data_IF_630974233601
#
_entry.id   IF_630974233601
#
_cell.length_a   1.000
_cell.length_b   1.000
_cell.length_c   1.000
_cell.angle_alpha   90.00
_cell.angle_beta   90.00
_cell.angle_gamma   90.00
#
_symmetry.space_group_name_H-M   'P 1'
#
loop_
_entity.id
_entity.type
_entity.pdbx_description
1 polymer ?
#
# COMPACT_ATOMS: atom_id res chain seq x y z
N UNK A 1 -21.28 19.17 -47.79
CA UNK A 1 -22.45 19.68 -46.90
C UNK A 1 -22.70 18.74 -45.72
N UNK A 2 -21.83 18.04 -44.98
CA UNK A 2 -21.70 18.62 -43.49
C UNK A 2 -23.04 18.98 -42.66
N UNK A 3 -23.23 18.15 -41.32
CA UNK A 3 -22.21 17.70 -40.59
C UNK A 3 -22.75 17.46 -39.28
N UNK A 4 -22.31 16.77 -38.59
CA UNK A 4 -22.87 16.86 -37.02
C UNK A 4 -24.24 15.86 -36.30
N UNK A 5 -24.60 16.01 -35.15
CA UNK A 5 -23.66 15.44 -33.77
C UNK A 5 -24.02 14.06 -33.61
N UNK A 6 -23.14 13.79 -33.59
CA UNK A 6 -22.09 13.26 -32.37
C UNK A 6 -22.15 13.36 -30.51
N UNK A 7 -23.01 12.41 -30.00
CA UNK A 7 -22.64 11.91 -28.27
C UNK A 7 -21.79 11.40 -27.96
N UNK A 8 -20.76 12.10 -27.57
CA UNK A 8 -19.44 10.94 -26.97
C UNK A 8 -20.65 10.59 -25.75
N UNK A 9 -19.58 9.30 -25.93
CA UNK A 9 -19.97 8.20 -24.58
C UNK A 9 -18.27 8.35 -23.99
N UNK A 10 -17.96 8.88 -23.49
CA UNK A 10 -16.44 9.24 -22.31
C UNK A 10 -16.73 8.52 -21.56
N UNK A 11 -16.16 7.79 -21.09
CA UNK A 11 -16.49 6.17 -20.28
C UNK A 11 -14.85 5.32 -20.27
N UNK A 12 -14.17 5.65 -20.89
CA UNK A 12 -12.36 5.12 -20.76
C UNK A 12 -11.68 6.24 -20.08
N UNK A 13 -11.66 5.87 -18.82
CA UNK A 13 -9.95 6.22 -18.12
C UNK A 13 -8.89 5.56 -19.55
N UNK A 14 -8.13 7.12 -19.97
CA UNK A 14 -7.08 6.37 -21.16
C UNK A 14 -6.29 5.25 -20.72
N UNK A 15 -6.35 4.24 -20.85
CA UNK A 15 -5.34 3.38 -21.52
C UNK A 15 -4.41 3.64 -22.33
N UNK A 16 -3.10 4.24 -22.51
CA UNK A 16 -2.58 5.38 -23.30
C UNK A 16 -2.04 3.62 -24.37
N UNK A 17 -2.44 3.82 -25.40
CA UNK A 17 -2.65 3.19 -26.24
C UNK A 17 -0.98 2.08 -26.24
N UNK A 18 -0.80 0.70 -26.06
CA UNK A 18 0.91 0.36 -26.15
C UNK A 18 1.48 1.00 -27.53
N UNK A 19 2.69 1.56 -27.36
CA UNK A 19 3.12 2.02 -28.97
C UNK A 19 4.40 0.75 -29.00
N UNK A 20 4.78 0.42 -30.78
CA UNK A 20 5.79 -0.37 -30.67
C UNK A 20 7.36 0.02 -30.03
N UNK A 21 7.32 1.21 -29.74
CA UNK A 21 8.50 1.94 -28.87
C UNK A 21 8.46 1.52 -27.50
N UNK A 22 7.02 1.38 -26.87
CA UNK A 22 7.13 1.20 -25.57
C UNK A 22 7.67 -0.42 -25.19
N UNK A 23 7.02 -0.98 -26.22
CA UNK A 23 7.07 -2.35 -26.38
C UNK A 23 8.28 -3.13 -27.10
N UNK A 24 9.20 -2.19 -27.45
CA UNK A 24 10.57 -2.62 -28.02
C UNK A 24 11.45 -2.33 -27.23
N UNK A 25 11.52 -1.03 -25.99
CA UNK A 25 11.99 -0.81 -24.71
C UNK A 25 11.78 -1.89 -23.75
N UNK A 26 10.57 -2.31 -23.64
CA UNK A 26 10.37 -3.39 -22.25
C UNK A 26 11.01 -4.63 -22.73
N UNK A 27 11.30 -5.03 -23.93
CA UNK A 27 11.91 -6.04 -24.59
C UNK A 27 13.39 -5.90 -24.49
N UNK A 28 13.97 -4.77 -24.80
CA UNK A 28 15.26 -4.52 -24.59
C UNK A 28 15.85 -4.74 -23.30
N UNK A 29 14.81 -4.37 -22.43
CA UNK A 29 14.99 -4.49 -20.81
C UNK A 29 15.01 -6.14 -20.45
N UNK A 30 14.05 -6.90 -21.20
CA UNK A 30 14.36 -8.04 -20.51
C UNK A 30 15.28 -9.20 -21.48
N UNK A 31 15.56 -8.54 -22.70
CA UNK A 31 17.29 -9.31 -23.09
C UNK A 31 18.02 -8.91 -21.79
N UNK A 32 18.20 -7.50 -21.37
CA UNK A 32 19.10 -6.93 -20.64
C UNK A 32 19.32 -7.74 -19.28
N UNK A 33 17.70 -8.26 -18.76
CA UNK A 33 17.96 -9.31 -17.55
C UNK A 33 18.12 -10.36 -17.99
N UNK A 34 17.60 -11.28 -18.86
CA UNK A 34 18.67 -12.65 -19.47
C UNK A 34 20.18 -12.53 -19.81
N UNK A 35 20.42 -11.74 -20.45
CA UNK A 35 21.62 -10.88 -19.86
C UNK A 35 22.61 -10.89 -18.68
N UNK A 36 21.82 -10.72 -17.68
CA UNK A 36 22.04 -10.72 -16.57
C UNK A 36 23.15 -8.49 -16.31
N UNK A 37 22.56 -8.01 -17.68
CA UNK A 37 22.99 -6.40 -17.26
C UNK A 37 21.85 -5.93 -16.60
N UNK A 38 22.67 -4.62 -15.85
CA UNK A 38 21.57 -4.07 -14.91
C UNK A 38 20.62 -2.90 -15.71
N UNK A 39 19.43 -2.88 -15.05
CA UNK A 39 18.43 -2.41 -15.59
C UNK A 39 17.61 -1.37 -14.76
N UNK A 40 17.05 -0.60 -15.38
CA UNK A 40 16.53 0.63 -14.41
C UNK A 40 15.21 0.68 -15.48
N UNK A 41 13.72 0.70 -14.28
CA UNK A 41 12.59 0.60 -14.38
C UNK A 41 12.30 2.33 -14.29
N UNK A 42 11.64 2.31 -15.13
CA UNK A 42 11.05 4.48 -15.38
C UNK A 42 9.82 4.44 -14.92
N UNK A 43 8.84 3.29 -15.69
CA UNK A 43 7.46 3.42 -14.60
C UNK A 43 6.76 2.00 -14.30
N UNK A 44 5.61 1.91 -13.08
CA UNK A 44 4.71 0.71 -13.09
C UNK A 44 4.48 0.22 -14.77
N UNK A 45 3.88 0.91 -15.56
CA UNK A 45 3.91 0.47 -17.17
C UNK A 45 4.43 -0.34 -17.82
N UNK A 46 6.33 0.07 -17.26
CA UNK A 46 7.31 -0.31 -17.99
C UNK A 46 7.48 -2.42 -17.67
N UNK A 47 7.18 -2.30 -16.29
CA UNK A 47 7.55 -3.47 -15.35
C UNK A 47 6.22 -4.13 -16.10
N UNK A 48 5.31 -4.00 -15.97
CA UNK A 48 4.18 -4.17 -16.39
C UNK A 48 4.36 -5.16 -17.81
N UNK A 49 4.89 -4.23 -18.90
CA UNK A 49 5.12 -4.94 -20.02
C UNK A 49 6.36 -6.01 -20.43
N UNK A 50 7.30 -5.79 -18.82
CA UNK A 50 8.23 -6.03 -19.19
C UNK A 50 7.80 -7.68 -18.65
N UNK A 51 6.94 -7.71 -17.45
CA UNK A 51 6.39 -8.82 -17.05
C UNK A 51 5.72 -10.04 -18.16
N UNK A 52 4.95 -9.11 -18.82
CA UNK A 52 4.14 -9.88 -20.07
C UNK A 52 5.18 -10.58 -21.18
N UNK A 53 6.15 -9.56 -21.27
CA UNK A 53 6.88 -10.25 -22.17
C UNK A 53 7.84 -11.24 -21.63
N UNK A 54 7.72 -11.46 -20.30
CA UNK A 54 8.74 -12.69 -19.95
C UNK A 54 7.79 -13.29 -19.53
N UNK A 55 6.36 -13.54 -19.10
CA UNK A 55 5.43 -14.34 -19.35
C UNK A 55 5.42 -15.06 -20.56
N UNK A 56 5.11 -14.55 -22.02
CA UNK A 56 5.70 -14.97 -23.42
C UNK A 56 6.54 -15.51 -23.51
N UNK A 57 7.93 -15.01 -23.09
CA UNK A 57 9.40 -16.25 -23.63
C UNK A 57 9.61 -16.24 -22.44
N UNK A 58 8.70 -17.08 -21.71
CA UNK A 58 8.78 -18.12 -20.54
C UNK A 58 9.66 -18.28 -19.87
N UNK A 59 10.60 -16.34 -19.27
CA UNK A 59 11.71 -15.93 -18.79
C UNK A 59 10.90 -15.23 -17.13
N UNK A 60 9.79 -15.18 -16.91
CA UNK A 60 9.41 -14.75 -15.54
C UNK A 60 10.50 -15.40 -14.08
N UNK A 61 11.37 -16.23 -14.32
CA UNK A 61 12.23 -16.35 -13.11
C UNK A 61 13.36 -15.83 -13.40
N UNK A 62 13.85 -15.64 -15.15
CA UNK A 62 15.14 -14.35 -14.74
C UNK A 62 14.53 -13.23 -14.89
N UNK A 63 13.57 -12.39 -14.94
CA UNK A 63 13.22 -10.94 -14.87
C UNK A 63 12.97 -10.81 -13.49
N UNK A 64 12.17 -11.91 -12.89
CA UNK A 64 12.00 -11.68 -11.71
C UNK A 64 13.87 -11.97 -10.25
N UNK A 65 14.55 -12.30 -10.77
CA UNK A 65 16.19 -12.36 -10.46
C UNK A 65 16.45 -11.18 -10.94
N UNK A 66 16.48 -10.49 -12.08
CA UNK A 66 17.12 -9.35 -12.24
C UNK A 66 16.62 -8.00 -11.41
N UNK A 67 15.17 -8.29 -10.76
CA UNK A 67 14.46 -7.17 -9.88
C UNK A 67 15.09 -6.80 -8.67
N UNK A 68 15.79 -8.03 -8.08
CA UNK A 68 16.94 -7.81 -6.62
C UNK A 68 17.96 -6.67 -7.06
N UNK A 69 18.27 -6.08 -7.81
CA UNK A 69 19.06 -5.03 -8.86
C UNK A 69 18.29 -4.10 -9.02
N UNK A 70 17.97 -4.26 -10.04
CA UNK A 70 16.82 -3.15 -11.03
C UNK A 70 16.11 -2.22 -10.47
N UNK A 71 15.10 -2.79 -9.24
CA UNK A 71 14.20 -2.23 -8.09
C UNK A 71 15.63 -0.68 -7.88
N UNK A 72 16.55 -1.28 -6.95
CA UNK A 72 16.82 -0.42 -6.02
C UNK A 72 18.04 1.04 -6.97
N UNK A 73 17.89 0.58 -8.91
CA UNK A 73 18.25 1.51 -9.37
C UNK A 73 17.22 2.58 -10.27
N UNK A 74 15.72 1.96 -9.57
CA UNK A 74 14.93 2.40 -10.30
C UNK A 74 14.46 3.87 -9.81
N UNK A 75 14.65 4.30 -9.12
CA UNK A 75 14.21 5.69 -8.51
C UNK A 75 12.85 6.65 -9.10
N UNK A 76 12.69 6.97 -10.10
CA UNK A 76 11.23 7.12 -10.63
C UNK A 76 9.99 6.27 -10.23
N UNK A 77 10.66 4.54 -10.74
CA UNK A 77 9.30 3.53 -10.14
C UNK A 77 9.23 3.93 -8.90
N UNK A 78 10.25 3.79 -8.00
CA UNK A 78 9.92 4.21 -6.58
C UNK A 78 9.00 5.14 -6.22
N UNK A 79 9.28 6.38 -6.87
CA UNK A 79 8.34 7.56 -6.96
C UNK A 79 6.97 7.19 -7.57
N UNK A 80 6.98 7.10 -8.19
CA UNK A 80 5.74 6.25 -9.09
C UNK A 80 4.76 5.42 -8.15
N UNK A 81 5.27 4.50 -7.55
CA UNK A 81 4.75 3.87 -6.47
C UNK A 81 4.43 4.61 -5.21
N UNK A 82 5.02 5.88 -4.86
CA UNK A 82 4.80 6.47 -3.78
C UNK A 82 3.96 7.40 -3.95
N UNK A 83 3.89 8.11 -5.06
CA UNK A 83 2.94 9.03 -5.48
C UNK A 83 1.56 8.73 -5.28
N UNK A 84 1.37 7.42 -5.83
CA UNK A 84 0.01 6.59 -5.71
C UNK A 84 -0.96 6.23 -4.42
N UNK A 85 0.10 5.56 -3.67
CA UNK A 85 -0.28 5.54 -2.10
C UNK A 85 -0.42 6.67 -1.15
N UNK A 86 -0.40 8.03 -1.97
CA UNK A 86 -0.74 9.34 -1.62
C UNK A 86 -2.18 9.52 -2.52
N UNK A 87 -2.08 9.91 -3.39
CA UNK A 87 -3.31 10.40 -4.49
C UNK A 87 -4.58 9.45 -4.65
N UNK A 88 -4.59 7.95 -3.88
CA UNK A 88 -5.13 6.83 -4.02
C UNK A 88 -6.19 7.01 -2.80
N UNK A 89 -5.63 7.84 -1.55
CA UNK A 89 -6.70 8.16 -0.03
C UNK A 89 -6.72 9.49 -0.74
N UNK A 90 -6.71 10.15 -1.41
CA UNK A 90 -7.48 11.78 -1.47
C UNK A 90 -8.29 11.64 -2.48
N UNK A 91 -8.41 10.31 -3.14
CA UNK A 91 -10.37 10.04 -3.99
C UNK A 91 -11.27 9.40 -3.26
N UNK A 92 -10.79 9.25 -2.10
CA UNK A 92 -12.25 8.82 -0.97
C UNK A 92 -13.30 8.71 -1.44
N UNK A 93 -13.91 7.93 -2.17
CA UNK A 93 -15.60 8.46 -2.42
C UNK A 93 -16.35 8.64 -1.12
N UNK A 94 -17.12 9.99 -1.35
CA UNK A 94 -17.74 10.45 -0.15
C UNK A 94 -18.52 9.28 0.36
N UNK A 95 -18.63 8.75 1.19
CA UNK A 95 -19.66 7.76 1.47
C UNK A 95 -21.18 8.26 1.62
N UNK A 96 -21.62 8.52 0.57
CA UNK A 96 -23.06 8.31 -0.05
C UNK A 96 -23.67 7.58 0.43
N UNK A 97 -24.13 7.49 1.86
CA UNK A 97 -24.79 6.63 2.60
C UNK A 97 -26.35 6.28 1.54
N UNK A 98 -26.59 7.33 1.11
CA UNK A 98 -27.75 7.43 -0.08
C UNK A 98 -27.83 6.37 -1.10
N UNK A 99 -26.51 5.71 -1.71
CA UNK A 99 -26.74 5.13 -2.83
C UNK A 99 -26.48 3.47 -2.15
N UNK A 100 -27.60 3.01 -1.61
CA UNK A 100 -27.76 1.47 -1.49
C UNK A 100 -28.20 0.48 -2.27
N UNK A 101 -28.30 0.95 -3.57
CA UNK A 101 -29.69 0.45 -4.89
C UNK A 101 -28.74 0.45 -5.69
N UNK A 102 -27.69 0.78 -6.31
CA UNK A 102 -26.63 0.15 -7.43
C UNK A 102 -26.01 -0.42 -7.08
N UNK A 103 -25.87 -1.84 -7.86
CA UNK A 103 -24.84 -2.72 -7.59
C UNK A 103 -23.61 -2.33 -8.18
N UNK A 104 -22.36 -2.14 -7.13
CA UNK A 104 -21.40 -1.35 -7.73
C UNK A 104 -20.48 -2.23 -8.87
N UNK A 105 -20.42 -1.42 -9.83
CA UNK A 105 -19.48 -2.48 -10.93
C UNK A 105 -18.36 -3.01 -9.93
N UNK A 106 -18.16 -4.18 -10.59
CA UNK A 106 -16.78 -4.69 -10.17
C UNK A 106 -15.95 -4.62 -10.94
N UNK A 107 -14.71 -4.12 -10.20
CA UNK A 107 -13.68 -3.42 -10.83
C UNK A 107 -12.47 -4.59 -10.57
N UNK A 108 -13.12 -4.95 -11.96
CA UNK A 108 -10.75 -6.53 -11.16
C UNK A 108 -10.24 -5.93 -12.06
N UNK A 109 -10.12 -4.45 -13.27
CA UNK A 109 -8.53 -4.06 -13.79
C UNK A 109 -8.53 -3.01 -12.68
N UNK A 110 -7.40 -2.36 -12.63
CA UNK A 110 -7.27 -1.53 -12.59
C UNK A 110 -5.58 -0.83 -13.14
N UNK A 111 -5.38 0.18 -13.28
CA UNK A 111 -4.28 1.00 -13.82
C UNK A 111 -3.21 0.62 -13.35
N UNK A 112 -1.85 0.34 -14.21
CA UNK A 112 -0.52 -0.53 -14.42
C UNK A 112 -0.16 -0.08 -12.92
N UNK A 113 0.03 1.12 -12.70
CA UNK A 113 0.33 2.00 -11.73
C UNK A 113 -0.52 1.83 -10.19
N UNK A 114 -1.03 1.10 -10.16
CA UNK A 114 -1.83 1.10 -8.77
C UNK A 114 -1.76 -0.48 -8.22
N UNK A 115 -1.68 0.17 -6.76
CA UNK A 115 -0.68 -1.17 -6.11
C UNK A 115 -1.69 -2.53 -5.77
N UNK A 116 -2.10 -2.68 -6.27
CA UNK A 116 -3.74 -4.05 -6.50
C UNK A 116 -2.88 -4.19 -7.75
N UNK A 117 -2.33 -3.90 -9.14
CA UNK A 117 -1.98 -3.77 -10.11
C UNK A 117 -0.32 -4.69 -9.59
N UNK A 118 0.28 -3.94 -9.22
CA UNK A 118 1.39 -4.31 -8.88
C UNK A 118 1.69 -5.43 -7.93
N UNK A 119 0.93 -5.27 -6.76
CA UNK A 119 0.87 -6.49 -6.14
C UNK A 119 0.15 -8.04 -6.87
N UNK A 120 -0.91 -8.04 -7.94
CA UNK A 120 -0.62 -9.02 -8.56
C UNK A 120 0.61 -9.31 -9.27
N UNK A 121 0.88 -8.12 -9.94
CA UNK A 121 2.22 -8.71 -10.93
C UNK A 121 3.21 -9.01 -9.79
N UNK A 122 3.77 -8.77 -8.76
CA UNK A 122 4.64 -9.04 -7.44
C UNK A 122 4.30 -10.30 -7.54
N UNK A 123 3.35 -10.69 -7.27
CA UNK A 123 2.69 -12.36 -6.78
C UNK A 123 3.15 -13.20 -8.34
N UNK A 124 2.50 -12.83 -9.51
CA UNK A 124 2.77 -13.48 -10.96
C UNK A 124 4.44 -13.68 -10.80
N UNK A 125 5.38 -12.79 -10.40
CA UNK A 125 6.63 -12.52 -10.33
C UNK A 125 7.50 -13.55 -9.29
N UNK A 126 6.93 -14.24 -8.55
CA UNK A 126 7.15 -14.50 -6.90
C UNK A 126 8.04 -13.69 -6.22
N UNK A 127 7.98 -12.70 -6.86
CA UNK A 127 9.48 -11.41 -6.50
C UNK A 127 8.98 -10.89 -4.92
N UNK A 128 9.73 -11.26 -3.91
CA UNK A 128 9.27 -11.42 -2.22
C UNK A 128 9.41 -10.06 -2.22
N UNK A 129 10.37 -8.70 -2.49
CA UNK A 129 10.34 -7.71 -1.83
C UNK A 129 9.74 -7.02 -2.55
N UNK A 130 9.14 -6.99 -3.89
CA UNK A 130 8.06 -6.21 -4.18
C UNK A 130 7.21 -6.65 -3.56
N UNK A 131 6.69 -7.51 -3.89
CA UNK A 131 5.52 -8.01 -3.08
C UNK A 131 5.18 -7.49 -1.58
N UNK A 132 5.98 -7.67 -0.63
CA UNK A 132 6.06 -7.18 0.62
C UNK A 132 5.62 -5.76 0.68
N UNK A 133 6.40 -4.91 -0.25
CA UNK A 133 6.37 -3.78 -0.08
C UNK A 133 4.81 -2.93 -0.98
N UNK A 134 4.66 -3.60 -1.89
CA UNK A 134 2.92 -3.67 -1.95
C UNK A 134 1.66 -4.41 -1.12
N UNK A 135 2.44 -5.12 -0.55
CA UNK A 135 1.57 -5.63 0.56
C UNK A 135 1.68 -4.83 1.89
N UNK A 136 1.92 -3.99 2.25
CA UNK A 136 2.26 -2.59 3.02
C UNK A 136 1.28 -1.78 2.13
N UNK A 137 1.42 -1.45 1.39
CA UNK A 137 0.24 -0.22 0.46
C UNK A 137 -0.84 -0.31 1.12
N UNK A 138 -1.18 -2.04 0.12
CA UNK A 138 -2.77 -2.36 -0.07
C UNK A 138 -3.25 -2.39 1.21
N UNK A 139 -2.72 -3.10 2.12
CA UNK A 139 -3.14 -3.42 3.66
C UNK A 139 -3.87 -2.17 4.21
N UNK A 140 -2.31 -0.79 4.05
CA UNK A 140 -2.98 0.38 4.67
C UNK A 140 -3.93 1.22 4.37
N UNK A 141 -4.14 0.68 3.02
CA UNK A 141 -5.59 1.33 2.31
C UNK A 141 -6.96 0.61 2.17
N UNK A 142 -6.59 -0.62 2.88
CA UNK A 142 -7.69 -1.86 2.91
C UNK A 142 -9.48 -0.86 3.31
N UNK A 143 -9.23 -0.11 4.23
CA UNK A 143 -10.39 0.03 5.15
C UNK A 143 -11.46 1.15 4.08
N UNK A 144 -10.54 1.40 3.55
CA UNK A 144 -11.16 2.35 2.46
C UNK A 144 -11.54 2.38 1.50
N UNK A 145 -10.67 0.84 0.96
CA UNK A 145 -11.16 0.65 -0.74
C UNK A 145 -11.83 -0.88 -0.53
N UNK A 146 -11.84 -1.38 0.42
CA UNK A 146 -12.08 -3.17 0.32
C UNK A 146 -12.95 -3.68 -0.70
N UNK A 147 -14.37 -2.93 -0.87
CA UNK A 147 -15.26 -2.56 -1.48
C UNK A 147 -14.95 -3.03 -3.14
N UNK A 148 -14.10 -2.19 -3.80
CA UNK A 148 -13.37 -1.45 -4.59
C UNK A 148 -12.53 -3.28 -5.08
N UNK A 149 -11.72 -3.14 -4.20
CA UNK A 149 -10.06 -3.77 -4.57
C UNK A 149 -10.64 -5.72 -4.15
N UNK A 150 -11.41 -5.87 -3.49
CA UNK A 150 -12.23 -7.66 -2.75
C UNK A 150 -11.69 -8.50 -4.25
N UNK A 151 -13.11 -8.14 -5.39
CA UNK A 151 -13.23 -8.80 -6.79
C UNK A 151 -11.77 -9.35 -7.20
N UNK A 152 -10.74 -7.83 -7.69
CA UNK A 152 -9.08 -8.37 -8.28
C UNK A 152 -8.97 -9.19 -7.08
N UNK A 153 -8.46 -8.89 -5.70
CA UNK A 153 -7.58 -9.93 -4.85
C UNK A 153 -8.37 -11.04 -4.72
N UNK A 154 -9.30 -11.16 -4.76
CA UNK A 154 -9.93 -12.57 -4.73
C UNK A 154 -9.51 -13.40 -5.87
N UNK A 155 -9.67 -13.02 -7.17
CA UNK A 155 -9.31 -13.23 -8.15
C UNK A 155 -7.79 -13.89 -8.66
N UNK A 156 -7.15 -13.09 -7.61
CA UNK A 156 -5.82 -13.43 -7.94
C UNK A 156 -5.11 -14.22 -6.67
N UNK A 157 -6.31 -15.38 -5.90
CA UNK A 157 -5.96 -15.92 -4.58
C UNK A 157 -4.63 -15.26 -3.70
N UNK A 158 -5.47 -14.11 -3.74
CA UNK A 158 -4.48 -12.92 -2.18
C UNK A 158 -5.44 -12.55 -0.99
N UNK A 159 -6.33 -13.40 -1.23
CA UNK A 159 -7.33 -12.94 -0.26
C UNK A 159 -6.60 -13.35 1.52
N UNK A 160 -6.79 -14.64 1.48
CA UNK A 160 -6.12 -15.09 2.47
C UNK A 160 -4.82 -13.94 3.03
N UNK A 161 -3.40 -14.01 2.64
CA UNK A 161 -2.53 -13.70 3.05
C UNK A 161 -2.44 -12.20 2.98
N UNK A 162 -3.47 -11.13 2.13
CA UNK A 162 -4.26 -9.90 2.88
C UNK A 162 -4.84 -9.69 4.07
N UNK A 163 -6.22 -10.62 4.01
CA UNK A 163 -6.63 -10.92 5.42
C UNK A 163 -5.79 -10.89 6.64
N UNK A 164 -4.82 -11.79 6.91
CA UNK A 164 -4.35 -12.15 7.63
C UNK A 164 -3.01 -10.94 7.98
N UNK A 165 -2.52 -10.60 6.73
CA UNK A 165 -1.58 -9.11 7.35
C UNK A 165 -2.42 -7.69 7.78
N UNK A 166 -3.72 -7.61 7.01
CA UNK A 166 -4.92 -6.70 7.62
C UNK A 166 -5.50 -7.00 8.82
N UNK A 167 -5.71 -7.75 9.30
CA UNK A 167 -5.95 -8.40 10.82
C UNK A 167 -4.89 -8.79 11.41
N UNK A 168 -3.68 -8.74 11.53
CA UNK A 168 -2.33 -8.38 11.97
C UNK A 168 -2.31 -7.11 12.70
N UNK A 169 -2.41 -6.08 11.55
CA UNK A 169 -2.11 -4.77 11.84
C UNK A 169 -3.54 -3.97 12.40
N UNK A 170 -4.54 -4.58 12.03
CA UNK A 170 -5.93 -4.21 13.18
C UNK A 170 -5.80 -4.65 14.77
N UNK A 171 -5.18 -5.68 14.59
CA UNK A 171 -4.92 -6.15 16.28
C UNK A 171 -3.59 -5.62 17.10
N UNK A 172 -3.12 -4.61 16.62
CA UNK A 172 -1.88 -3.96 16.94
C UNK A 172 -2.22 -2.47 16.87
N UNK A 173 -3.28 -1.96 16.47
CA UNK A 173 -4.62 -1.01 16.33
C UNK A 173 -4.79 -1.27 17.83
N UNK A 174 -6.13 -2.34 17.56
CA UNK A 174 -6.54 -2.46 19.18
C UNK A 174 -5.71 -2.66 20.20
N UNK A 175 -4.61 -3.16 20.01
CA UNK A 175 -3.91 -3.31 21.33
C UNK A 175 -3.49 -2.07 22.34
N UNK A 176 -3.07 -0.75 21.32
CA UNK A 176 -2.33 0.21 21.42
C UNK A 176 -3.97 1.04 22.05
N UNK A 177 -4.90 1.05 21.55
CA UNK A 177 -5.85 1.98 21.99
C UNK A 177 -6.78 1.18 23.26
N UNK A 178 -6.62 -0.65 23.44
CA UNK A 178 -7.27 -0.84 24.56
C UNK A 178 -6.04 -0.67 26.08
N UNK A 179 -4.55 -0.68 25.20
CA UNK A 179 -3.76 -0.33 26.36
C UNK A 179 -3.84 1.10 27.33
N UNK A 180 -4.35 2.20 25.43
CA UNK A 180 -4.56 4.11 26.41
C UNK A 180 -5.60 3.99 27.10
N UNK A 181 -6.53 3.29 26.98
CA UNK A 181 -8.26 3.16 27.39
C UNK A 181 -7.85 2.21 29.28
N UNK A 182 -7.24 1.18 29.17
CA UNK A 182 -6.40 0.54 30.63
C UNK A 182 -5.95 1.76 30.91
N UNK A 183 -5.14 2.22 30.65
CA UNK A 183 -3.48 2.85 31.72
C UNK A 183 -4.82 4.18 31.80
N UNK A 184 -5.62 4.85 31.39
CA UNK A 184 -6.66 5.75 31.67
C UNK A 184 -7.60 5.57 32.87
N UNK A 185 -7.97 4.35 32.82
CA UNK A 185 -8.88 3.53 34.02
C UNK A 185 -7.90 3.43 35.35
N UNK A 186 -6.78 2.99 35.18
CA UNK A 186 -5.87 2.66 36.38
C UNK A 186 -4.92 3.58 36.56
N UNK A 187 -4.08 4.37 35.78
CA UNK A 187 -3.33 5.25 36.45
C UNK A 187 -3.68 6.83 36.23
N UNK A 188 -3.85 7.31 37.35
CA UNK A 188 -4.00 8.65 37.43
C UNK A 188 -3.39 9.49 36.50
N UNK A 189 -1.91 9.54 36.25
CA UNK A 189 -0.92 10.35 36.31
C UNK A 189 -1.40 10.20 34.79
N UNK A 190 -1.26 8.93 34.20
CA UNK A 190 -1.41 8.58 32.69
C UNK A 190 -2.97 8.94 32.21
N UNK A 191 -3.88 8.92 32.86
CA UNK A 191 -5.56 9.84 32.60
C UNK A 191 -4.81 11.35 32.65
N UNK A 192 -4.80 11.83 33.49
CA UNK A 192 -4.09 13.39 33.26
C UNK A 192 -3.59 13.58 32.19
N UNK A 193 -2.63 13.32 31.84
CA UNK A 193 -1.96 13.51 30.67
C UNK A 193 -2.22 13.33 29.42
N UNK A 194 -3.13 12.02 29.50
CA UNK A 194 -3.87 11.58 28.12
C UNK A 194 -5.20 12.86 27.76
N UNK A 195 -5.71 13.17 28.65
CA UNK A 195 -6.78 14.20 28.98
C UNK A 195 -6.22 15.29 28.37
N UNK A 196 -5.11 15.72 29.05
CA UNK A 196 -4.23 17.60 28.71
C UNK A 196 -3.97 17.03 26.50
N UNK A 197 -3.34 15.77 26.56
CA UNK A 197 -3.00 15.57 24.91
C UNK A 197 -4.97 15.78 24.07
N UNK A 198 -5.29 15.18 24.77
CA UNK A 198 -6.54 15.15 23.94
C UNK A 198 -7.70 16.40 23.89
N UNK A 199 -7.56 16.94 24.96
CA UNK A 199 -8.04 18.72 24.92
C UNK A 199 -7.18 19.40 24.09
N UNK A 200 -6.30 19.48 23.70
CA UNK A 200 -5.16 20.20 22.93
C UNK A 200 -5.50 19.76 21.16
N UNK A 201 -5.77 18.78 21.03
CA UNK A 201 -6.73 18.23 19.93
C UNK A 201 -7.98 18.63 19.62
N UNK A 202 -9.12 18.70 20.53
CA UNK A 202 -10.25 18.52 20.11
C UNK A 202 -10.92 19.68 19.04
N UNK A 203 -9.83 21.03 19.05
CA UNK A 203 -10.24 21.99 17.89
C UNK A 203 -10.00 21.01 16.56
N UNK A 204 -9.14 20.13 16.86
CA UNK A 204 -8.40 19.84 15.43
C UNK A 204 -9.29 18.42 14.94
N UNK A 205 -9.29 17.83 16.26
CA UNK A 205 -10.79 16.70 15.57
C UNK A 205 -12.04 17.63 15.15
N UNK A 206 -12.49 18.37 15.51
CA UNK A 206 -13.83 19.04 14.98
C UNK A 206 -13.67 19.55 13.93
N UNK A 207 -12.41 19.82 13.17
CA UNK A 207 -12.52 20.20 12.15
C UNK A 207 -11.93 19.59 10.95
N UNK A 208 -11.77 18.13 11.43
CA UNK A 208 -11.63 17.28 10.64
C UNK A 208 -12.65 16.09 10.48
N UNK A 209 -13.54 15.87 8.97
CA UNK A 209 -14.49 15.00 9.36
C UNK A 209 -14.26 13.91 9.97
N UNK A 210 -12.78 13.10 10.00
CA UNK A 210 -12.75 11.73 10.71
C UNK A 210 -11.25 12.03 11.37
N UNK A 211 -11.15 11.36 12.29
CA UNK A 211 -9.28 11.32 13.33
C UNK A 211 -8.66 10.15 12.51
N UNK A 212 -7.28 10.86 11.83
CA UNK A 212 -6.85 9.65 11.11
C UNK A 212 -5.58 8.96 12.05
N UNK A 213 -6.43 7.78 12.44
CA UNK A 213 -5.32 7.24 13.41
C UNK A 213 -4.41 6.85 13.55
N UNK A 214 -3.56 6.81 12.66
CA UNK A 214 -2.06 6.92 12.39
C UNK A 214 -1.04 8.20 12.28
N UNK A 215 -2.09 9.47 12.01
CA UNK A 215 -1.10 11.03 13.11
C UNK A 215 -1.23 10.97 14.21
N UNK A 216 -2.59 10.88 14.63
CA UNK A 216 -2.72 10.16 16.28
C UNK A 216 -1.87 9.90 17.47
N UNK A 217 -1.60 8.64 16.63
CA UNK A 217 -0.35 7.54 17.25
C UNK A 217 0.89 8.41 17.05
N UNK A 218 1.11 8.27 16.14
CA UNK A 218 2.46 9.25 16.20
C UNK A 218 2.75 10.46 17.25
N UNK A 219 1.74 11.43 16.82
CA UNK A 219 1.97 12.66 17.73
C UNK A 219 1.39 12.15 19.34
N UNK A 220 1.16 10.87 19.54
CA UNK A 220 1.21 10.55 21.03
C UNK A 220 2.02 10.48 21.32
N UNK A 221 3.03 9.67 20.66
CA UNK A 221 4.68 9.27 20.75
C UNK A 221 4.84 10.42 21.23
N UNK A 222 5.33 11.27 20.31
CA UNK A 222 6.08 12.95 21.23
C UNK A 222 5.28 13.30 21.93
N UNK A 223 4.00 13.74 22.17
CA UNK A 223 3.65 14.24 23.72
C UNK A 223 3.79 13.42 24.78
N UNK A 224 4.04 12.05 24.89
CA UNK A 224 4.65 11.00 25.73
C UNK A 224 5.89 10.83 26.43
N UNK A 225 6.84 11.57 25.40
CA UNK A 225 8.22 11.58 25.51
C UNK A 225 8.89 11.94 26.54
N UNK A 226 8.49 12.81 26.99
CA UNK A 226 8.73 13.36 28.70
C UNK A 226 8.15 12.83 29.51
N UNK A 227 7.16 12.14 29.49
CA UNK A 227 6.21 11.38 30.33
C UNK A 227 6.91 10.37 30.91
N UNK A 228 6.19 10.09 32.67
CA UNK A 228 7.20 8.78 33.21
C UNK A 228 5.92 7.99 33.82
N UNK A 229 5.40 6.58 33.07
CA UNK A 229 4.73 6.17 33.88
C UNK A 229 4.89 4.33 33.58
N UNK A 230 4.49 3.72 34.27
CA UNK A 230 4.52 1.85 33.97
C UNK A 230 4.09 1.86 32.55
N UNK A 231 2.50 2.62 32.55
CA UNK A 231 1.81 2.79 31.47
C UNK A 231 2.35 3.38 29.81
N UNK A 232 2.95 4.31 30.23
CA UNK A 232 3.91 4.70 29.34
C UNK A 232 4.77 3.70 28.40
N UNK A 233 5.71 3.01 29.04
CA UNK A 233 6.14 1.69 28.48
C UNK A 233 5.60 1.03 27.84
N UNK A 234 4.37 0.02 28.43
CA UNK A 234 3.35 -0.67 28.18
C UNK A 234 3.25 0.35 26.17
N UNK A 235 2.34 0.83 26.43
CA UNK A 235 1.31 1.23 25.48
C UNK A 235 2.47 2.16 24.27
N UNK A 236 4.24 2.62 24.74
CA UNK A 236 5.09 3.06 23.54
C UNK A 236 5.76 2.08 22.65
N UNK A 237 5.61 0.59 23.48
CA UNK A 237 6.16 -0.68 23.14
C UNK A 237 4.90 -1.39 21.88
N UNK A 238 3.83 -0.90 22.17
CA UNK A 238 2.66 -1.02 21.39
C UNK A 238 2.74 -0.13 20.14
N UNK A 239 3.08 1.21 20.90
CA UNK A 239 2.98 2.45 19.44
C UNK A 239 4.29 1.88 18.83
N UNK A 240 5.41 1.54 19.08
CA UNK A 240 6.52 1.67 18.30
C UNK A 240 6.03 0.42 17.18
N UNK A 241 5.86 -0.75 17.65
CA UNK A 241 5.22 -1.83 16.64
C UNK A 241 4.19 -1.44 15.98
N UNK A 242 3.09 -0.95 16.01
CA UNK A 242 1.87 0.23 15.51
C UNK A 242 2.69 1.12 13.96
N UNK A 243 3.46 1.80 14.70
CA UNK A 243 4.06 3.03 13.54
C UNK A 243 5.42 2.54 12.67
N UNK A 244 5.64 0.59 12.87
CA UNK A 244 7.02 0.38 12.62
C UNK A 244 6.72 0.56 10.78
N UNK A 245 7.84 0.54 10.08
CA UNK A 245 7.83 1.29 8.64
C UNK A 245 8.79 -0.30 8.30
N UNK A 246 7.74 -1.03 7.51
CA UNK A 246 7.99 -2.22 6.96
C UNK A 246 8.42 -2.12 5.18
N UNK A 247 8.52 -1.20 4.85
CA UNK A 247 8.55 -0.78 3.54
C UNK A 247 10.47 -0.69 3.16
N UNK A 248 10.16 -1.78 2.52
CA UNK A 248 11.90 -2.64 1.57
C UNK A 248 12.34 -1.29 0.73
N UNK A 249 11.60 -1.16 0.01
CA UNK A 249 12.23 -0.34 -1.48
C UNK A 249 12.40 1.01 -1.37
N UNK A 250 11.71 1.56 -0.13
CA UNK A 250 11.39 3.20 0.01
C UNK A 250 12.74 3.74 0.45
N UNK A 251 13.77 4.04 0.37
CA UNK A 251 15.31 4.43 1.11
C UNK A 251 14.80 5.75 1.65
N UNK A 252 13.61 6.69 2.07
CA UNK A 252 13.12 7.82 2.71
C UNK A 252 13.51 7.22 4.25
N UNK A 253 12.91 8.38 4.88
CA UNK A 253 12.29 8.21 6.72
C UNK A 253 10.68 8.22 6.05
N UNK A 254 10.48 7.51 5.82
CA UNK A 254 8.62 6.94 5.59
C UNK A 254 8.46 7.00 7.14
N UNK A 255 7.69 7.86 7.79
CA UNK A 255 7.31 8.13 9.04
C UNK A 255 5.44 8.15 9.03
N UNK A 256 4.45 6.56 9.56
CA UNK A 256 3.57 6.50 9.41
C UNK A 256 2.90 7.29 10.40
N UNK A 257 1.84 8.47 10.01
CA UNK A 257 1.48 9.25 10.65
C UNK A 257 2.60 10.81 10.01
N UNK A 258 3.02 10.66 9.29
CA UNK A 258 3.94 12.02 8.86
C UNK A 258 4.01 12.25 6.93
N UNK A 259 3.37 13.69 6.71
CA UNK A 259 3.92 13.77 5.64
C UNK A 259 3.03 12.96 4.20
N UNK A 260 3.87 12.37 3.17
CA UNK A 260 3.02 12.15 2.16
C UNK A 260 2.01 10.01 3.23
N UNK A 261 2.39 9.94 4.48
CA UNK A 261 2.53 8.84 4.84
C UNK A 261 1.14 9.11 6.37
N UNK A 262 0.62 10.44 6.60
CA UNK A 262 -0.20 11.21 7.40
C UNK A 262 -1.38 10.28 7.52
N UNK A 263 -1.90 9.06 6.64
CA UNK A 263 -3.43 8.57 6.53
C UNK A 263 -3.32 7.06 7.15
N UNK A 264 -1.46 6.88 6.87
CA UNK A 264 -0.96 4.96 6.18
C UNK A 264 -0.57 4.54 7.61
N UNK A 265 -1.02 3.13 7.82
CA UNK A 265 0.05 2.63 8.64
C UNK A 265 0.95 1.76 7.81
N UNK A 266 1.76 1.60 8.28
CA UNK A 266 3.13 0.81 7.31
C UNK A 266 4.06 -0.51 7.85
N UNK A 267 2.92 -0.82 9.07
CA UNK A 267 3.63 -1.86 9.81
C UNK A 267 3.45 -3.43 9.07
N UNK A 268 2.75 -3.38 8.40
CA UNK A 268 1.90 -4.97 7.59
C UNK A 268 3.43 -5.60 7.27
N UNK A 269 3.18 -6.75 7.76
CA UNK A 269 4.53 -7.88 7.82
C UNK A 269 3.62 -9.43 6.95
N UNK A 270 4.31 -9.71 5.80
CA UNK A 270 3.90 -11.00 5.39
C UNK A 270 5.70 -11.69 5.69
N UNK A 271 5.29 -12.93 5.91
CA UNK A 271 6.54 -13.37 6.31
C UNK A 271 6.79 -14.75 4.91
N UNK A 272 7.92 -15.45 5.06
CA UNK A 272 8.24 -16.27 3.81
C UNK A 272 7.44 -17.47 3.95
N UNK A 273 6.59 -17.90 4.69
CA UNK A 273 5.81 -19.36 5.03
C UNK A 273 4.12 -18.74 4.41
N UNK A 274 4.45 -17.04 4.58
CA UNK A 274 2.78 -16.73 4.09
C UNK A 274 2.44 -16.33 2.52
N UNK A 275 4.14 -16.04 1.69
CA UNK A 275 3.76 -16.28 0.36
C UNK A 275 2.51 -17.34 -0.04
N UNK A 276 2.03 -16.51 -1.60
CA UNK A 276 1.01 -17.00 -2.12
C UNK A 276 1.68 -18.25 -3.04
N UNK A 277 2.84 -18.44 -2.60
CA UNK A 277 3.79 -19.47 -3.77
C UNK A 277 4.82 -19.92 -3.24
N UNK A 278 5.39 -21.41 -3.33
CA UNK A 278 6.15 -22.28 -2.63
C UNK A 278 7.35 -21.86 -3.06
N UNK A 279 8.47 -21.12 -2.27
CA UNK A 279 9.56 -20.37 -1.77
C UNK A 279 10.65 -21.65 -2.71
N UNK A 280 10.52 -22.71 -2.71
CA UNK A 280 11.08 -23.57 -3.15
C UNK A 280 10.92 -24.54 -4.32
N UNK A 281 9.40 -23.68 -5.00
CA UNK A 281 9.06 -24.44 -6.53
C UNK A 281 10.44 -23.72 -7.36
N UNK A 282 10.38 -24.40 -8.32
CA UNK A 282 11.33 -24.43 -9.04
C UNK A 282 10.36 -23.75 -10.71
N UNK A 283 9.51 -24.60 -10.68
CA UNK A 283 8.15 -24.29 -12.31
C UNK A 283 8.07 -23.33 -11.42
N UNK A 284 7.10 -22.53 -12.91
CA UNK A 284 6.97 -21.13 -12.79
C UNK A 284 5.10 -21.32 -13.25
#
# INVERSE_FOLDING_TARGET
MENAEASANDNNSLLLPRTPVSEAVAFEKLLNAMYSKPTVIEDSRELHDMTRLADFYCALPVLSTSLYISLWNSPKFLDDIRSLSTAAYHKRPIRDTRVRAATRPIVTEFPHNHPVSLLKLAAKLRHPILFREMMVYVVSLWESNCSIWEPAITEAGLDDVLTKSYHAVHHLQASVFFGIFRGAVIDEAWRVRLYEIASKWEPLMATHKQMEMAFFCDRLVWQLRDFESEMKLEVNQLLTDLLKNNLVLSKGKCIPGHGDYFHQYLCAEVKDDEFPWDPKETDW
#
